data_IF_757863514962
#
_entry.id   IF_757863514962
#
_cell.length_a   1.000
_cell.length_b   1.000
_cell.length_c   1.000
_cell.angle_alpha   90.00
_cell.angle_beta   90.00
_cell.angle_gamma   90.00
#
_symmetry.space_group_name_H-M   'P 1'
#
loop_
_entity.id
_entity.type
_entity.pdbx_description
1 polymer ?
#
# COMPACT_ATOMS: atom_id res chain seq x y z
N UNK A 1 -45.73 -3.30 -11.68
CA UNK A 1 -45.05 -3.11 -12.64
C UNK A 1 -43.97 -2.16 -11.96
N UNK A 2 -42.57 -2.60 -11.98
CA UNK A 2 -41.63 -1.95 -11.68
C UNK A 2 -41.27 -1.21 -12.61
N UNK A 3 -41.48 -0.23 -12.57
CA UNK A 3 -40.29 1.13 -13.52
C UNK A 3 -38.81 0.96 -13.54
N UNK A 4 -38.28 0.03 -14.77
CA UNK A 4 -36.94 0.02 -14.60
C UNK A 4 -36.11 1.64 -15.02
N UNK A 5 -35.29 2.01 -14.33
CA UNK A 5 -34.94 3.44 -14.39
C UNK A 5 -33.20 3.17 -14.11
N UNK A 6 -32.41 2.96 -15.74
CA UNK A 6 -30.89 3.11 -15.89
C UNK A 6 -30.82 4.52 -15.22
N UNK A 7 -29.98 5.31 -14.22
CA UNK A 7 -29.92 6.42 -14.73
C UNK A 7 -28.44 6.80 -15.66
N UNK A 8 -28.71 7.01 -16.45
CA UNK A 8 -27.71 7.29 -17.88
C UNK A 8 -27.23 8.66 -17.37
N UNK A 9 -26.46 9.39 -16.58
CA UNK A 9 -26.23 10.65 -16.57
C UNK A 9 -25.55 11.58 -17.71
N UNK A 10 -25.85 11.56 -18.71
CA UNK A 10 -25.15 12.06 -19.80
C UNK A 10 -25.45 13.93 -19.69
N UNK A 11 -24.38 14.70 -19.34
CA UNK A 11 -24.75 16.02 -19.19
C UNK A 11 -25.35 16.72 -18.56
N UNK A 12 -25.89 16.56 -16.87
CA UNK A 12 -26.93 17.51 -15.96
C UNK A 12 -26.38 17.18 -14.79
N UNK A 13 -25.98 18.23 -14.02
CA UNK A 13 -25.61 18.34 -12.66
C UNK A 13 -26.51 18.00 -11.66
N UNK A 14 -27.07 16.89 -11.84
CA UNK A 14 -28.02 16.38 -10.71
C UNK A 14 -27.69 16.41 -9.40
N UNK A 15 -28.24 17.50 -8.87
CA UNK A 15 -28.10 17.64 -7.14
C UNK A 15 -28.81 16.68 -6.43
N UNK A 16 -28.95 15.64 -6.01
CA UNK A 16 -30.13 14.92 -5.91
C UNK A 16 -30.49 14.90 -4.25
N UNK A 17 -31.32 15.79 -4.16
CA UNK A 17 -31.55 15.48 -2.17
C UNK A 17 -32.44 14.10 -1.61
N UNK A 18 -32.88 13.10 -2.32
CA UNK A 18 -33.41 11.92 -1.59
C UNK A 18 -33.05 10.90 -2.29
N UNK A 19 -32.89 9.52 -1.40
CA UNK A 19 -32.01 8.49 -2.30
C UNK A 19 -33.11 7.67 -3.39
N UNK A 20 -31.90 7.95 -4.29
CA UNK A 20 -32.45 7.29 -5.37
C UNK A 20 -31.95 5.48 -5.35
N UNK A 21 -32.80 4.85 -6.19
CA UNK A 21 -31.89 3.65 -6.49
C UNK A 21 -32.31 3.40 -7.55
N UNK A 22 -31.08 2.61 -8.33
CA UNK A 22 -30.77 2.76 -9.35
C UNK A 22 -30.52 0.76 -10.24
N UNK A 23 -31.00 0.26 -10.96
CA UNK A 23 -30.59 -0.78 -11.32
C UNK A 23 -28.51 -0.45 -11.97
N UNK A 24 -28.70 0.18 -11.94
CA UNK A 24 -26.89 0.48 -12.56
C UNK A 24 -26.57 2.23 -12.67
N UNK A 25 -25.40 2.13 -12.16
CA UNK A 25 -25.17 3.81 -12.02
C UNK A 25 -23.79 4.16 -13.41
N UNK A 26 -23.73 4.60 -13.99
CA UNK A 26 -22.89 4.72 -15.07
C UNK A 26 -22.53 6.35 -14.99
N UNK A 27 -21.19 6.82 -14.80
CA UNK A 27 -20.65 8.46 -15.06
C UNK A 27 -20.05 8.23 -16.39
N UNK A 28 -20.16 8.82 -17.14
CA UNK A 28 -19.77 8.86 -18.49
C UNK A 28 -19.04 10.65 -19.40
N UNK A 29 -18.98 10.34 -20.38
CA UNK A 29 -18.98 11.87 -21.09
C UNK A 29 -19.82 12.96 -20.88
N UNK A 30 -19.02 13.87 -20.75
CA UNK A 30 -19.56 15.18 -20.94
C UNK A 30 -20.34 15.75 -19.29
N UNK A 31 -20.03 14.62 -18.38
CA UNK A 31 -20.72 15.11 -17.34
C UNK A 31 -19.89 14.74 -15.69
N UNK A 32 -20.39 14.49 -14.74
CA UNK A 32 -20.55 14.33 -13.72
C UNK A 32 -21.36 14.30 -12.59
N UNK A 33 -21.14 13.26 -11.65
CA UNK A 33 -22.77 12.71 -10.76
C UNK A 33 -21.95 13.40 -9.03
N UNK A 34 -22.63 14.16 -8.49
CA UNK A 34 -22.87 14.72 -7.59
C UNK A 34 -23.66 14.51 -6.21
N UNK A 35 -23.21 13.46 -5.41
CA UNK A 35 -24.10 13.10 -4.04
C UNK A 35 -23.97 14.23 -3.17
N UNK A 36 -24.91 15.17 -3.05
CA UNK A 36 -24.95 16.12 -2.16
C UNK A 36 -24.90 16.06 -1.14
N UNK A 37 -24.47 16.93 0.47
CA UNK A 37 -24.25 16.47 1.47
C UNK A 37 -25.79 15.81 2.30
N UNK A 38 -25.60 14.53 2.83
CA UNK A 38 -26.41 14.06 3.33
C UNK A 38 -27.79 13.06 2.28
N UNK A 39 -26.99 13.07 0.78
CA UNK A 39 -28.00 13.23 -0.19
C UNK A 39 -27.41 11.08 -0.04
N UNK A 40 -28.18 10.31 -1.13
CA UNK A 40 -28.41 8.83 -1.02
C UNK A 40 -28.26 8.54 -2.72
N UNK A 41 -27.70 7.67 -2.75
CA UNK A 41 -27.82 7.07 -3.91
C UNK A 41 -27.93 4.98 -3.32
N UNK A 42 -28.57 4.44 -3.86
CA UNK A 42 -28.24 2.79 -3.71
C UNK A 42 -28.49 2.30 -5.18
N UNK A 43 -27.57 1.66 -5.42
CA UNK A 43 -27.29 0.86 -6.68
C UNK A 43 -27.17 -0.56 -6.36
N UNK A 44 -28.04 -0.83 -7.55
CA UNK A 44 -28.56 -2.60 -7.39
C UNK A 44 -27.61 -3.62 -8.22
N UNK A 45 -27.13 -2.79 -8.74
CA UNK A 45 -25.44 -3.05 -10.29
C UNK A 45 -24.80 -2.43 -10.29
N UNK A 46 -23.52 -2.78 -11.35
CA UNK A 46 -22.50 -2.23 -11.49
C UNK A 46 -22.20 -0.51 -11.21
N UNK A 47 -21.84 0.30 -10.08
CA UNK A 47 -21.20 1.60 -10.35
C UNK A 47 -20.06 1.68 -11.54
N UNK A 48 -20.32 2.53 -12.34
CA UNK A 48 -18.77 2.42 -12.83
C UNK A 48 -18.95 4.08 -13.56
N UNK A 49 -17.66 4.59 -13.32
CA UNK A 49 -17.10 6.01 -13.43
C UNK A 49 -15.87 5.80 -14.70
N UNK A 50 -16.67 6.23 -15.76
CA UNK A 50 -15.40 6.15 -16.80
C UNK A 50 -16.01 6.59 -18.22
N UNK A 51 -14.94 7.50 -19.12
CA UNK A 51 -15.14 8.55 -19.98
C UNK A 51 -13.99 8.93 -20.34
N UNK A 52 -13.87 9.35 -22.07
CA UNK A 52 -13.06 10.32 -22.36
C UNK A 52 -12.61 11.70 -21.88
N UNK A 53 -14.08 12.54 -20.98
CA UNK A 53 -14.15 13.37 -20.78
C UNK A 53 -13.30 13.16 -18.81
N UNK A 54 -12.78 12.37 -18.23
CA UNK A 54 -12.73 12.27 -16.96
C UNK A 54 -13.82 12.12 -16.59
N UNK A 55 -15.31 11.74 -16.22
CA UNK A 55 -16.45 12.51 -16.01
C UNK A 55 -15.89 11.60 -14.13
N UNK A 56 -16.50 12.78 -13.45
CA UNK A 56 -16.26 12.53 -11.56
C UNK A 56 -17.30 11.73 -11.21
N UNK A 57 -17.32 10.86 -10.10
CA UNK A 57 -18.15 10.95 -9.31
C UNK A 57 -18.22 11.39 -7.78
N UNK A 58 -18.69 12.21 -7.35
CA UNK A 58 -18.21 13.27 -6.15
C UNK A 58 -19.68 12.92 -5.05
N UNK A 59 -19.09 12.32 -3.88
CA UNK A 59 -19.57 12.52 -2.71
C UNK A 59 -18.86 13.40 -1.52
N UNK A 60 -20.44 14.30 -1.61
CA UNK A 60 -20.10 15.33 -0.39
C UNK A 60 -20.30 14.49 1.09
N UNK A 61 -20.17 16.12 1.57
CA UNK A 61 -20.01 15.34 3.01
C UNK A 61 -21.27 14.79 3.81
N UNK A 62 -21.54 13.54 4.60
CA UNK A 62 -22.25 12.60 5.17
C UNK A 62 -23.25 12.23 4.14
N UNK A 63 -22.93 12.04 2.29
CA UNK A 63 -23.49 11.53 1.09
C UNK A 63 -23.50 9.84 1.81
N UNK A 64 -24.17 9.06 1.28
CA UNK A 64 -24.18 7.63 1.28
C UNK A 64 -23.83 7.44 -0.43
N UNK A 65 -23.21 6.39 -0.61
CA UNK A 65 -23.17 5.54 -1.71
C UNK A 65 -23.58 3.74 -1.17
N UNK A 66 -25.09 3.52 -1.72
CA UNK A 66 -25.36 2.12 -0.97
C UNK A 66 -25.04 1.19 -2.58
N UNK A 67 -24.30 0.05 -2.26
CA UNK A 67 -23.99 -0.94 -2.87
C UNK A 67 -24.52 -2.19 -2.75
N UNK A 68 -25.51 -2.76 -3.43
CA UNK A 68 -26.36 -4.39 -3.44
C UNK A 68 -24.99 -5.04 -3.12
N UNK A 69 -25.24 -6.45 -2.24
CA UNK A 69 -24.51 -7.39 -2.43
C UNK A 69 -23.49 -7.97 -4.07
N UNK A 70 -22.66 -7.88 -4.02
CA UNK A 70 -21.55 -8.30 -5.34
C UNK A 70 -21.43 -7.30 -6.35
N UNK A 71 -22.51 -6.18 -5.85
CA UNK A 71 -22.12 -4.90 -6.61
C UNK A 71 -20.06 -5.14 -7.34
N UNK A 72 -19.95 -4.63 -8.15
CA UNK A 72 -18.76 -3.65 -8.59
C UNK A 72 -19.12 -2.55 -8.60
N UNK A 73 -18.07 -1.45 -7.85
CA UNK A 73 -17.82 -0.43 -8.22
C UNK A 73 -16.21 0.11 -8.66
N UNK A 74 -16.02 0.65 -10.27
CA UNK A 74 -15.18 0.87 -11.17
C UNK A 74 -14.99 2.01 -11.09
N UNK A 75 -13.52 2.63 -11.16
CA UNK A 75 -13.19 3.84 -11.34
C UNK A 75 -12.28 3.83 -12.44
N UNK A 76 -12.42 4.73 -13.58
CA UNK A 76 -11.63 4.50 -14.59
C UNK A 76 -12.25 2.54 -15.28
N UNK A 77 -11.46 2.70 -16.45
CA UNK A 77 -11.52 1.47 -16.99
C UNK A 77 -10.27 0.44 -17.67
N UNK A 78 -9.07 1.58 -17.69
CA UNK A 78 -7.78 1.19 -18.20
C UNK A 78 -7.45 1.17 -19.67
N UNK A 79 -8.92 1.98 -20.21
CA UNK A 79 -9.11 2.66 -21.75
C UNK A 79 -9.96 4.41 -21.03
N UNK A 80 -10.47 4.31 -20.94
CA UNK A 80 -11.57 5.42 -20.31
C UNK A 80 -10.83 6.04 -18.85
N UNK A 81 -10.58 7.13 -18.67
CA UNK A 81 -10.61 7.77 -17.71
C UNK A 81 -11.53 8.34 -16.47
N UNK A 82 -11.23 8.06 -15.34
CA UNK A 82 -12.97 8.23 -14.19
C UNK A 82 -12.06 8.79 -12.95
N UNK A 83 -13.07 9.73 -12.33
CA UNK A 83 -12.18 10.24 -11.29
C UNK A 83 -13.58 10.24 -10.09
N UNK A 84 -13.19 9.60 -9.07
CA UNK A 84 -13.97 9.11 -7.47
C UNK A 84 -13.38 10.16 -6.72
N UNK A 85 -14.45 11.18 -6.02
CA UNK A 85 -14.01 12.46 -5.43
C UNK A 85 -14.99 12.30 -4.09
N UNK A 86 -13.92 12.14 -3.07
CA UNK A 86 -14.45 12.39 -1.64
C UNK A 86 -14.53 12.75 -0.54
N UNK A 87 -15.26 13.98 0.18
CA UNK A 87 -14.54 14.86 1.04
C UNK A 87 -15.40 15.54 1.88
N UNK A 88 -15.33 16.07 3.11
CA UNK A 88 -16.47 16.44 3.60
C UNK A 88 -16.41 15.97 5.06
N UNK A 89 -17.30 16.81 5.68
CA UNK A 89 -17.73 16.60 7.58
C UNK A 89 -19.19 16.28 7.70
N UNK A 90 -19.79 15.42 8.20
CA UNK A 90 -19.34 14.19 8.51
C UNK A 90 -18.79 13.27 6.97
N UNK A 91 -17.80 12.56 6.98
CA UNK A 91 -17.44 11.76 5.74
C UNK A 91 -18.90 11.17 5.07
N UNK A 92 -18.33 11.33 4.11
CA UNK A 92 -19.24 10.27 2.67
C UNK A 92 -19.26 8.97 2.99
N UNK A 93 -20.22 8.07 2.89
CA UNK A 93 -20.14 6.66 3.10
C UNK A 93 -20.33 5.68 1.50
N UNK A 94 -19.80 5.09 1.34
CA UNK A 94 -19.67 3.94 0.55
C UNK A 94 -19.91 2.64 1.40
N UNK A 95 -21.76 1.80 1.56
CA UNK A 95 -21.73 1.14 2.39
C UNK A 95 -22.79 -0.31 1.56
N UNK A 96 -22.78 -1.43 1.97
CA UNK A 96 -23.43 -2.39 1.47
C UNK A 96 -25.33 -1.98 1.58
N UNK A 97 -26.08 -2.12 0.93
CA UNK A 97 -27.30 -2.29 1.04
C UNK A 97 -28.15 -3.25 1.98
N UNK A 98 -27.20 -4.32 1.69
CA UNK A 98 -27.27 -5.57 2.83
C UNK A 98 -26.98 -5.32 4.07
N UNK A 99 -26.49 -6.80 4.96
CA UNK A 99 -26.03 -6.69 6.10
C UNK A 99 -24.87 -6.64 6.09
N UNK A 100 -24.31 -5.35 7.10
CA UNK A 100 -22.98 -5.01 7.39
C UNK A 100 -22.00 -6.36 7.97
N UNK A 101 -20.67 -6.69 7.30
CA UNK A 101 -20.26 -7.91 7.70
C UNK A 101 -20.69 -9.21 7.11
N UNK A 102 -21.54 -9.45 6.20
CA UNK A 102 -22.17 -10.87 5.80
C UNK A 102 -22.32 -9.67 4.48
N UNK A 103 -22.61 -9.26 3.58
CA UNK A 103 -22.83 -8.78 2.52
C UNK A 103 -21.46 -7.93 1.92
N UNK A 104 -20.95 -8.07 0.79
CA UNK A 104 -19.90 -7.24 0.51
C UNK A 104 -19.98 -6.75 -1.25
N UNK A 105 -19.25 -5.42 -1.22
CA UNK A 105 -19.27 -5.01 -2.54
C UNK A 105 -17.76 -5.08 -3.07
N UNK A 106 -17.28 -4.68 -4.07
CA UNK A 106 -16.05 -4.80 -4.58
C UNK A 106 -15.50 -3.42 -4.68
N UNK A 107 -14.86 -3.00 -5.03
CA UNK A 107 -13.85 -1.63 -4.98
C UNK A 107 -12.87 -1.23 -5.98
N UNK A 108 -12.57 -1.01 -7.46
CA UNK A 108 -11.70 -1.21 -7.88
C UNK A 108 -11.26 0.38 -8.53
N UNK A 109 -9.93 0.62 -8.94
CA UNK A 109 -9.57 1.66 -9.92
C UNK A 109 -8.91 0.92 -10.82
N UNK A 110 -9.04 1.69 -11.73
CA UNK A 110 -7.94 1.04 -13.47
C UNK A 110 -6.99 1.60 -13.34
N UNK A 111 -6.00 1.66 -14.19
CA UNK A 111 -5.12 1.58 -14.67
C UNK A 111 -5.39 3.44 -15.12
N UNK A 112 -6.18 3.96 -15.57
CA UNK A 112 -6.98 4.60 -16.41
C UNK A 112 -7.31 6.10 -15.30
N UNK A 113 -7.70 5.25 -13.86
CA UNK A 113 -8.70 5.97 -13.06
C UNK A 113 -7.90 6.56 -11.55
N UNK A 114 -8.49 7.37 -11.13
CA UNK A 114 -8.50 8.63 -10.51
C UNK A 114 -9.38 8.60 -9.09
N UNK A 115 -8.97 8.59 -7.82
CA UNK A 115 -8.89 8.44 -6.61
C UNK A 115 -8.68 10.17 -5.73
N UNK A 116 -9.60 11.08 -5.51
CA UNK A 116 -9.31 11.91 -4.73
C UNK A 116 -10.21 11.99 -3.31
N UNK A 117 -9.47 11.51 -2.58
CA UNK A 117 -10.13 11.00 -1.09
C UNK A 117 -9.43 11.65 0.19
N UNK A 118 -9.94 12.80 0.86
CA UNK A 118 -9.70 13.35 1.85
C UNK A 118 -10.34 12.62 2.77
N UNK A 119 -11.67 12.10 2.62
CA UNK A 119 -12.47 11.43 4.11
C UNK A 119 -13.85 10.87 3.02
N UNK A 120 -13.59 9.30 3.52
CA UNK A 120 -14.36 8.42 3.19
C UNK A 120 -14.57 7.86 3.88
N UNK A 121 -15.83 6.90 4.41
CA UNK A 121 -16.06 5.58 5.03
C UNK A 121 -16.72 4.54 4.66
N UNK A 122 -16.00 3.72 4.14
CA UNK A 122 -16.24 1.83 3.41
C UNK A 122 -16.43 1.06 4.88
N UNK A 123 -18.22 0.22 4.58
CA UNK A 123 -18.30 -0.79 5.29
C UNK A 123 -18.72 -1.33 4.47
N UNK A 124 -17.61 -3.11 4.61
CA UNK A 124 -18.47 -3.80 4.04
C UNK A 124 -18.03 -4.07 2.39
N UNK A 125 -16.53 -3.71 2.00
CA UNK A 125 -15.36 -3.65 1.09
C UNK A 125 -15.22 -5.42 1.28
N UNK A 126 -15.32 -5.91 -0.06
CA UNK A 126 -14.68 -7.68 -0.35
C UNK A 126 -13.19 -7.87 0.04
N UNK A 127 -12.73 -8.94 -0.06
CA UNK A 127 -11.53 -9.25 -0.19
C UNK A 127 -10.35 -8.43 -0.44
N UNK A 128 -11.18 -7.53 -1.46
CA UNK A 128 -9.48 -6.82 -2.12
C UNK A 128 -9.75 -5.25 -1.54
N UNK A 129 -10.48 -4.90 -0.79
CA UNK A 129 -10.96 -3.57 0.05
C UNK A 129 -11.36 -2.19 -1.03
N UNK A 130 -10.56 -1.37 -1.45
CA UNK A 130 -9.68 -0.40 -2.59
C UNK A 130 -8.88 -1.72 -3.14
N UNK A 131 -9.05 -1.61 -4.32
CA UNK A 131 -7.95 -2.27 -5.25
C UNK A 131 -7.49 -1.25 -6.24
N UNK A 132 -6.28 -0.73 -6.04
CA UNK A 132 -5.33 0.19 -6.95
C UNK A 132 -5.01 -0.24 -8.32
N UNK A 133 -5.36 -0.68 -9.00
CA UNK A 133 -4.59 -0.88 -10.00
C UNK A 133 -3.22 -0.58 -10.79
N UNK A 134 -2.28 -1.07 -11.74
CA UNK A 134 -0.82 -0.61 -11.37
C UNK A 134 -1.25 0.85 -13.01
N UNK A 135 -0.83 1.71 -12.63
CA UNK A 135 -1.00 3.09 -13.48
C UNK A 135 -2.22 3.85 -12.94
N UNK A 136 -2.95 3.49 -11.72
CA UNK A 136 -4.30 4.54 -10.81
C UNK A 136 -3.69 5.51 -10.17
N UNK A 137 -4.13 6.60 -10.10
CA UNK A 137 -3.37 7.62 -10.00
C UNK A 137 -4.20 8.30 -8.74
N UNK A 138 -3.72 8.59 -7.11
CA UNK A 138 -4.18 9.18 -5.87
C UNK A 138 -3.70 10.58 -6.06
N UNK A 139 -5.31 11.44 -6.17
CA UNK A 139 -5.00 12.64 -6.51
C UNK A 139 -3.73 13.39 -5.16
N UNK A 140 -3.03 14.62 -5.81
CA UNK A 140 -1.84 14.63 -4.02
C UNK A 140 -1.42 13.66 -4.09
N UNK A 141 -1.02 12.66 -4.42
CA UNK A 141 -0.15 11.70 -4.19
C UNK A 141 -0.47 10.32 -2.45
N UNK A 142 -1.95 11.18 -2.15
CA UNK A 142 -2.52 10.55 -1.11
C UNK A 142 -4.00 10.01 -1.00
N UNK A 143 -4.00 8.77 0.08
CA UNK A 143 -5.21 8.55 0.08
C UNK A 143 -4.97 8.87 1.67
N UNK A 144 -6.44 9.79 2.26
CA UNK A 144 -6.17 10.48 3.24
C UNK A 144 -7.65 10.16 3.94
N UNK A 145 -8.00 10.17 5.20
CA UNK A 145 -9.05 9.82 5.81
C UNK A 145 -10.49 9.33 5.71
N UNK A 146 -9.38 8.27 4.93
CA UNK A 146 -10.65 6.44 4.45
C UNK A 146 -10.58 6.03 6.03
N UNK A 147 -11.94 5.76 6.24
CA UNK A 147 -12.28 4.80 7.41
C UNK A 147 -12.74 3.65 6.58
N UNK A 148 -12.63 2.22 7.07
CA UNK A 148 -12.72 1.23 6.80
C UNK A 148 -13.25 0.11 7.66
N UNK A 149 -14.54 -0.42 8.01
CA UNK A 149 -15.04 -1.23 8.83
C UNK A 149 -15.99 -2.66 8.13
N UNK A 150 -15.63 -3.79 8.70
CA UNK A 150 -16.09 -5.00 8.24
C UNK A 150 -15.74 -5.50 6.68
N UNK A 151 -14.36 -5.51 6.43
CA UNK A 151 -13.54 -6.26 5.39
C UNK A 151 -14.06 -7.48 5.75
N UNK A 152 -14.34 -8.46 4.43
CA UNK A 152 -14.60 -10.00 4.66
C UNK A 152 -13.25 -10.35 5.25
N UNK A 153 -13.74 -11.38 5.78
CA UNK A 153 -12.44 -12.37 6.20
C UNK A 153 -11.57 -12.94 5.75
N UNK A 154 -10.37 -12.82 5.77
CA UNK A 154 -9.09 -13.00 5.09
C UNK A 154 -8.86 -12.22 4.20
N UNK A 155 -9.88 -11.17 3.94
CA UNK A 155 -9.52 -9.69 2.70
C UNK A 155 -8.45 -8.66 3.31
N UNK A 156 -7.88 -7.64 2.70
CA UNK A 156 -7.22 -6.93 2.59
C UNK A 156 -8.08 -5.30 2.88
N UNK A 157 -7.78 -4.49 3.66
CA UNK A 157 -8.47 -3.22 3.22
C UNK A 157 -7.75 -1.93 1.89
N UNK A 158 -6.61 -2.15 1.82
CA UNK A 158 -6.30 -1.43 0.24
C UNK A 158 -5.44 -2.60 -0.10
N UNK A 159 -5.18 -2.41 -1.31
CA UNK A 159 -4.34 -3.32 -2.75
C UNK A 159 -3.93 -2.71 -3.58
N UNK A 160 -2.20 -2.17 -3.28
CA UNK A 160 -1.71 -1.80 -4.27
C UNK A 160 -1.21 -2.48 -5.78
N UNK A 161 -1.46 -2.11 -7.05
CA UNK A 161 -1.00 -3.45 -7.35
C UNK A 161 0.10 -2.66 -8.18
N UNK A 162 1.19 -1.35 -7.78
CA UNK A 162 1.50 -0.40 -8.44
C UNK A 162 3.00 -0.99 -8.79
N UNK A 163 3.41 -0.77 -9.43
CA UNK A 163 4.81 -1.56 -9.52
C UNK A 163 6.24 0.09 -9.52
N UNK A 164 5.68 1.02 -9.17
CA UNK A 164 6.46 2.09 -9.39
C UNK A 164 4.90 3.55 -8.49
N UNK A 165 6.07 4.35 -8.58
CA UNK A 165 5.54 5.51 -7.76
C UNK A 165 5.61 6.07 -6.10
N UNK A 166 5.31 7.08 -5.79
CA UNK A 166 5.11 7.33 -3.93
C UNK A 166 3.62 7.23 -3.44
N UNK A 167 3.55 6.69 -2.46
CA UNK A 167 1.84 6.96 -2.30
C UNK A 167 1.82 7.05 -0.66
N UNK A 168 1.27 8.20 -0.01
CA UNK A 168 0.82 7.75 1.08
C UNK A 168 -0.29 7.82 1.81
N UNK A 169 -0.65 6.97 2.50
CA UNK A 169 -1.85 6.89 3.36
C UNK A 169 -1.67 7.08 4.86
N UNK A 170 -2.66 8.40 4.94
CA UNK A 170 -2.95 8.92 6.03
C UNK A 170 -4.15 9.40 6.66
N UNK A 171 -4.36 9.28 8.02
CA UNK A 171 -5.65 10.06 8.89
C UNK A 171 -6.38 8.63 8.51
N UNK A 172 -5.98 7.17 8.26
CA UNK A 172 -7.17 6.28 7.71
C UNK A 172 -7.16 5.64 9.14
N UNK A 173 -8.81 4.93 9.26
CA UNK A 173 -8.82 3.97 10.23
C UNK A 173 -8.91 2.67 9.30
N UNK A 174 -8.38 1.28 9.84
CA UNK A 174 -8.76 -0.18 9.99
C UNK A 174 -9.58 -0.40 10.72
N UNK A 175 -10.56 -1.45 10.64
CA UNK A 175 -10.89 -2.51 11.41
C UNK A 175 -11.75 -1.84 12.49
N UNK A 176 -12.70 -0.91 12.51
CA UNK A 176 -13.59 -0.56 13.92
C UNK A 176 -14.56 -1.20 14.57
N UNK A 177 -14.95 -2.51 13.79
CA UNK A 177 -15.64 -3.62 14.16
C UNK A 177 -15.32 -4.52 15.24
N UNK A 178 -13.64 -4.42 15.96
CA UNK A 178 -13.56 -5.55 16.11
C UNK A 178 -13.09 -6.82 16.07
N UNK A 179 -13.03 -6.76 14.67
CA UNK A 179 -12.76 -8.42 14.14
C UNK A 179 -11.28 -8.66 13.85
N UNK A 180 -10.89 -10.13 14.19
CA UNK A 180 -9.60 -9.84 13.71
C UNK A 180 -8.88 -9.86 12.30
N UNK A 181 -8.59 -8.59 11.85
CA UNK A 181 -8.04 -8.45 10.66
C UNK A 181 -6.58 -9.28 10.34
N UNK A 182 -6.22 -9.68 9.99
CA UNK A 182 -5.27 -10.41 9.74
C UNK A 182 -4.18 -9.42 8.37
N UNK A 183 -4.64 -8.69 8.00
CA UNK A 183 -4.67 -8.10 6.40
C UNK A 183 -4.77 -6.56 6.65
N UNK A 184 -3.93 -5.52 6.09
CA UNK A 184 -4.40 -4.26 6.31
C UNK A 184 -4.42 -3.39 5.15
N UNK A 185 -2.57 -4.05 4.49
CA UNK A 185 -2.51 -3.45 3.13
C UNK A 185 -1.03 -4.21 2.47
N UNK A 186 -2.19 -4.64 0.71
CA UNK A 186 -1.40 -5.44 -0.13
C UNK A 186 -0.32 -5.34 -1.31
N UNK A 187 0.62 -5.64 -1.73
CA UNK A 187 0.84 -5.37 -3.06
C UNK A 187 1.67 -6.48 -3.87
N UNK A 188 1.61 -6.71 -5.15
CA UNK A 188 1.75 -7.86 -5.63
C UNK A 188 3.20 -7.72 -5.65
N UNK A 189 3.79 -9.36 -6.05
CA UNK A 189 5.08 -10.42 -5.86
C UNK A 189 6.02 -8.99 -7.07
N UNK A 190 6.73 -8.48 -6.46
CA UNK A 190 7.88 -8.14 -7.41
C UNK A 190 7.84 -7.02 -8.25
N UNK A 191 6.78 -6.20 -7.52
CA UNK A 191 6.07 -4.77 -7.72
C UNK A 191 6.63 -3.40 -6.34
N UNK A 192 7.82 -3.06 -6.95
CA UNK A 192 8.16 -2.31 -6.12
C UNK A 192 7.57 -1.00 -5.84
N UNK A 193 6.82 -0.77 -5.66
CA UNK A 193 6.67 0.85 -5.35
C UNK A 193 7.37 1.37 -5.01
N UNK A 194 7.94 2.63 -5.22
CA UNK A 194 9.56 2.91 -5.08
C UNK A 194 9.00 3.53 -3.71
N UNK A 195 8.49 4.29 -3.13
CA UNK A 195 7.94 4.36 -1.48
C UNK A 195 6.38 4.24 -1.55
N UNK A 196 5.62 3.63 -0.38
CA UNK A 196 4.39 3.49 -0.01
C UNK A 196 4.94 4.07 2.14
N UNK A 197 4.77 5.51 1.94
CA UNK A 197 4.15 6.13 3.73
C UNK A 197 2.60 5.85 4.28
N UNK A 198 2.83 4.76 5.35
CA UNK A 198 1.50 5.13 6.52
C UNK A 198 1.45 5.33 7.44
N UNK A 199 0.85 6.13 7.23
CA UNK A 199 0.55 7.25 8.79
C UNK A 199 -0.49 7.20 9.45
N UNK A 200 -1.92 5.56 9.28
CA UNK A 200 -2.86 5.26 10.07
C UNK A 200 -2.91 5.55 11.43
N UNK A 201 -3.77 5.91 12.27
CA UNK A 201 -4.43 6.15 13.53
C UNK A 201 -4.70 5.25 13.85
N UNK A 202 -4.87 4.80 15.16
CA UNK A 202 -5.15 3.59 16.10
C UNK A 202 -5.55 2.25 15.40
N UNK A 203 -5.43 0.92 16.27
CA UNK A 203 -5.59 -0.48 16.27
C UNK A 203 -5.54 -1.11 14.82
N UNK A 204 -4.44 -0.85 14.51
CA UNK A 204 -3.67 -1.75 13.23
C UNK A 204 -3.01 -2.86 13.83
N UNK A 205 -3.86 -3.75 13.17
CA UNK A 205 -2.97 -5.38 13.52
C UNK A 205 -2.10 -5.45 12.14
N UNK A 206 -0.47 -5.84 12.49
CA UNK A 206 0.15 -6.24 11.23
C UNK A 206 -0.01 -7.11 10.57
N UNK A 207 0.35 -7.40 9.19
CA UNK A 207 0.53 -8.63 8.32
C UNK A 207 0.19 -10.17 8.55
N UNK A 208 -0.04 -10.84 7.54
CA UNK A 208 -0.04 -12.50 7.86
C UNK A 208 1.75 -13.13 8.54
N UNK A 209 1.26 -13.79 9.33
CA UNK A 209 2.57 -15.08 9.28
C UNK A 209 2.50 -15.27 8.49
N UNK A 210 3.13 -15.89 7.71
CA UNK A 210 3.59 -16.71 6.43
C UNK A 210 2.91 -15.85 5.09
N UNK A 211 2.66 -14.94 4.96
CA UNK A 211 2.90 -14.30 3.33
C UNK A 211 4.34 -13.97 2.82
N UNK A 212 4.74 -14.34 1.70
CA UNK A 212 6.20 -13.59 1.36
C UNK A 212 6.79 -12.03 2.15
N UNK A 213 5.39 -11.47 2.22
CA UNK A 213 5.73 -9.89 2.62
C UNK A 213 4.77 -10.01 4.54
N UNK A 214 6.38 -10.39 4.89
CA UNK A 214 6.33 -9.36 6.40
C UNK A 214 7.11 -8.27 6.08
N UNK A 215 6.21 -7.50 6.30
CA UNK A 215 7.30 -6.20 6.47
C UNK A 215 6.64 -5.79 8.19
N UNK A 216 6.37 -6.45 8.90
CA UNK A 216 6.08 -6.80 10.36
C UNK A 216 7.09 -6.05 11.17
N UNK A 217 7.07 -4.72 11.58
CA UNK A 217 7.93 -4.28 12.63
C UNK A 217 8.08 -5.21 13.93
N UNK A 218 8.74 -6.43 13.83
CA UNK A 218 9.03 -6.90 14.59
C UNK A 218 7.44 -7.99 16.10
N UNK A 219 7.02 -8.92 15.74
CA UNK A 219 6.54 -9.39 16.99
C UNK A 219 6.58 -8.76 18.24
N UNK A 220 5.54 -7.71 18.12
CA UNK A 220 5.23 -6.89 19.26
C UNK A 220 4.32 -6.29 19.34
N UNK A 221 3.35 -6.59 20.47
CA UNK A 221 1.95 -6.27 20.24
C UNK A 221 2.21 -4.24 20.76
N UNK A 222 1.40 -4.01 19.30
CA UNK A 222 2.07 -2.81 19.29
C UNK A 222 0.49 -1.96 20.13
N UNK A 223 0.96 -1.24 20.96
CA UNK A 223 -0.39 -0.45 22.22
C UNK A 223 0.39 1.18 21.76
N UNK A 224 -0.10 1.56 20.82
CA UNK A 224 -0.07 3.12 21.02
C UNK A 224 0.41 4.40 20.32
N UNK A 225 0.19 4.71 18.93
CA UNK A 225 0.10 6.12 18.70
C UNK A 225 1.62 6.66 18.53
N UNK A 226 2.18 6.75 16.94
CA UNK A 226 2.83 6.84 16.14
C UNK A 226 3.43 6.78 14.61
N UNK A 227 2.84 6.86 13.90
CA UNK A 227 3.40 6.59 12.40
C UNK A 227 4.32 5.15 12.65
N UNK A 228 3.46 4.31 11.77
CA UNK A 228 3.60 2.96 11.49
C UNK A 228 4.38 3.55 10.15
N UNK A 229 5.51 3.58 9.58
CA UNK A 229 6.01 3.77 8.25
C UNK A 229 6.31 2.10 7.74
N UNK A 230 5.34 1.88 7.02
CA UNK A 230 5.78 0.63 6.19
C UNK A 230 7.06 1.18 5.17
N UNK A 231 8.44 0.64 5.35
CA UNK A 231 9.52 0.98 4.84
C UNK A 231 9.61 -0.39 3.88
N UNK A 232 9.54 -0.03 2.60
CA UNK A 232 10.06 -1.70 1.31
C UNK A 232 11.15 -1.19 1.36
N UNK A 233 12.32 -2.09 2.21
CA UNK A 233 13.57 -1.90 1.72
C UNK A 233 13.45 -2.81 0.15
N UNK A 234 13.98 -2.25 -0.97
CA UNK A 234 14.33 -3.17 -1.51
C UNK A 234 15.40 -4.06 -1.19
N UNK A 235 15.50 -5.04 -0.72
CA UNK A 235 16.41 -6.01 -0.65
C UNK A 235 17.33 -5.97 -2.44
N UNK A 236 17.60 -4.88 -2.08
CA UNK A 236 18.68 -4.90 -3.92
C UNK A 236 19.71 -5.97 -3.51
N UNK A 237 20.09 -6.42 -5.21
CA UNK A 237 21.37 -7.61 -5.21
C UNK A 237 21.94 -7.50 -3.93
N UNK A 238 21.99 -8.28 -2.48
CA UNK A 238 22.74 -8.41 -1.78
C UNK A 238 24.40 -8.15 -2.50
N UNK A 239 25.15 -7.21 -1.83
CA UNK A 239 26.03 -6.90 -2.11
C UNK A 239 27.48 -7.91 -2.73
N UNK A 240 27.99 -8.19 -3.92
CA UNK A 240 28.88 -9.41 -4.99
C UNK A 240 30.23 -9.10 -3.53
N UNK A 241 30.52 -10.04 -3.32
CA UNK A 241 32.41 -9.88 -2.33
C UNK A 241 32.97 -10.13 -4.33
N UNK A 242 34.16 -8.90 -3.67
CA UNK A 242 34.95 -9.03 -4.66
C UNK A 242 36.21 -9.34 -4.37
N UNK A 243 36.79 -8.99 -3.18
CA UNK A 243 37.89 -9.05 -2.68
C UNK A 243 37.89 -9.19 -1.06
N UNK A 244 38.45 -10.04 -0.55
CA UNK A 244 39.46 -11.28 -1.06
C UNK A 244 38.34 -11.82 -1.48
N UNK A 245 39.07 -12.59 -2.49
CA UNK A 245 38.19 -13.74 -3.48
C UNK A 245 37.70 -14.86 -2.51
N UNK A 246 36.94 -16.03 -2.17
CA UNK A 246 36.77 -16.97 -1.45
C UNK A 246 38.08 -18.16 -1.82
N UNK A 247 39.09 -18.78 -0.52
CA UNK A 247 39.66 -18.86 -0.71
C UNK A 247 41.38 -18.77 -0.62
N UNK A 248 40.97 -17.46 -0.96
CA UNK A 248 42.52 -16.41 -1.27
C UNK A 248 43.31 -16.88 -0.32
N UNK A 249 44.64 -16.83 -0.42
CA UNK A 249 45.84 -17.24 0.33
C UNK A 249 46.28 -15.68 0.87
N UNK A 250 46.11 -14.62 1.51
CA UNK A 250 46.28 -13.42 1.94
C UNK A 250 47.95 -13.44 2.79
N UNK A 251 49.09 -12.58 2.02
CA UNK A 251 50.07 -12.48 2.86
C UNK A 251 50.55 -11.17 3.52
N UNK A 252 48.95 -10.88 3.85
CA UNK A 252 49.12 -9.38 4.86
C UNK A 252 47.85 -10.06 5.51
N UNK A 253 48.00 -9.11 7.07
CA UNK A 253 46.77 -9.67 8.66
C UNK A 253 46.22 -8.78 8.67
N UNK A 254 46.29 -7.38 7.69
CA UNK A 254 44.83 -6.30 7.35
C UNK A 254 44.53 -6.34 5.97
N UNK A 255 43.81 -7.33 5.85
CA UNK A 255 43.39 -7.57 4.57
C UNK A 255 42.24 -6.20 4.00
N UNK A 256 42.51 -5.87 2.83
CA UNK A 256 41.48 -5.03 2.08
C UNK A 256 40.19 -5.69 1.32
N UNK A 257 38.87 -4.78 1.95
CA UNK A 257 37.63 -5.81 1.41
C UNK A 257 37.25 -4.75 0.55
N UNK A 258 36.60 -5.36 -0.67
CA UNK A 258 35.79 -4.92 -1.69
C UNK A 258 34.57 -5.32 -1.72
N UNK A 259 33.43 -4.96 -2.40
CA UNK A 259 32.05 -5.49 -3.17
C UNK A 259 31.51 -4.29 -3.98
N UNK A 260 30.22 -5.09 -4.30
CA UNK A 260 29.48 -4.30 -5.37
C UNK A 260 29.17 -3.61 -4.83
N UNK A 261 28.14 -2.21 -5.27
CA UNK A 261 27.81 -1.63 -5.16
C UNK A 261 26.24 -1.72 -4.87
N UNK A 262 25.56 -1.20 -4.11
CA UNK A 262 24.12 -1.57 -3.88
C UNK A 262 23.18 -0.26 -4.04
N UNK A 263 22.32 0.01 -4.82
CA UNK A 263 21.49 1.65 -5.20
C UNK A 263 20.86 1.23 -3.93
N UNK A 264 21.05 2.58 -3.66
CA UNK A 264 20.15 3.24 -2.33
C UNK A 264 20.91 2.79 -1.46
N UNK A 265 22.22 2.45 -1.30
CA UNK A 265 22.95 2.09 0.33
C UNK A 265 23.25 3.82 0.54
N UNK A 266 23.02 3.76 1.83
CA UNK A 266 23.74 4.62 2.49
C UNK A 266 25.10 4.64 3.05
N UNK A 267 25.32 3.32 3.68
CA UNK A 267 26.63 2.83 3.81
C UNK A 267 25.95 1.05 4.15
N UNK A 268 27.57 0.16 4.80
CA UNK A 268 27.35 -1.10 4.59
C UNK A 268 27.78 -1.42 6.27
N UNK A 269 27.77 -2.85 6.62
CA UNK A 269 28.26 -3.24 7.36
C UNK A 269 28.82 -4.66 7.63
N UNK A 270 30.23 -4.74 7.27
CA UNK A 270 31.24 -5.76 7.39
C UNK A 270 31.64 -6.62 8.73
N UNK A 271 31.05 -7.77 8.45
CA UNK A 271 31.96 -8.70 9.60
C UNK A 271 32.84 -9.95 9.01
N UNK A 272 33.87 -9.75 9.65
CA UNK A 272 34.78 -11.02 9.27
C UNK A 272 34.81 -11.96 10.50
N UNK A 273 35.19 -12.74 10.43
CA UNK A 273 34.89 -13.82 11.72
C UNK A 273 35.92 -14.90 11.53
N UNK A 274 36.44 -15.93 12.27
CA UNK A 274 36.92 -17.03 12.26
C UNK A 274 36.33 -18.29 11.94
N UNK A 275 34.92 -18.07 12.65
CA UNK A 275 33.96 -19.11 12.02
C UNK A 275 33.00 -18.32 11.39
N UNK A 276 32.57 -19.11 10.99
CA UNK A 276 30.92 -19.21 9.49
C UNK A 276 29.63 -19.13 10.01
N UNK A 277 29.71 -18.86 10.90
CA UNK A 277 28.73 -18.28 12.01
C UNK A 277 28.62 -17.07 12.33
N UNK A 278 29.52 -16.32 12.25
CA UNK A 278 30.02 -14.85 12.79
C UNK A 278 29.15 -14.54 14.24
N UNK A 279 29.74 -15.74 15.03
CA UNK A 279 29.22 -15.53 16.75
C UNK A 279 29.81 -14.44 17.22
N UNK A 280 31.03 -14.26 16.75
CA UNK A 280 32.17 -13.45 17.50
C UNK A 280 33.17 -13.07 16.41
N UNK A 281 32.73 -11.31 15.42
CA UNK A 281 33.36 -11.31 14.65
C UNK A 281 34.64 -10.67 15.45
N UNK A 282 35.80 -11.01 14.70
CA UNK A 282 37.01 -9.98 14.98
C UNK A 282 36.99 -8.55 14.21
N UNK A 283 36.03 -8.47 12.83
CA UNK A 283 35.98 -6.85 12.73
C UNK A 283 34.38 -6.83 12.20
N UNK A 284 34.22 -6.13 13.00
CA UNK A 284 32.54 -5.70 12.79
C UNK A 284 32.17 -3.85 12.59
N UNK A 285 32.13 -3.69 11.49
CA UNK A 285 32.22 -1.78 11.42
C UNK A 285 31.37 -1.64 9.80
N UNK A 286 30.83 -0.38 10.25
CA UNK A 286 29.89 0.13 9.66
C UNK A 286 30.78 1.73 8.58
N UNK A 287 31.06 1.11 7.09
CA UNK A 287 31.33 2.44 6.49
C UNK A 287 30.45 2.59 5.51
N UNK A 288 30.96 4.01 4.73
CA UNK A 288 29.80 4.49 3.82
C UNK A 288 30.34 4.10 2.82
N UNK A 289 31.74 4.19 2.21
CA UNK A 289 31.93 3.44 0.65
C UNK A 289 31.88 1.98 0.45
N UNK A 290 31.86 1.28 -0.50
CA UNK A 290 31.42 -0.09 -0.66
C UNK A 290 33.01 -0.39 -0.59
N UNK A 291 34.09 -0.23 0.39
CA UNK A 291 35.03 -0.79 0.47
C UNK A 291 35.46 -0.33 1.87
N UNK A 292 36.36 -1.17 2.58
CA UNK A 292 37.17 -1.37 4.01
C UNK A 292 38.24 -1.14 3.47
N UNK A 293 39.06 -0.64 3.03
CA UNK A 293 40.20 -0.60 3.74
C UNK A 293 41.02 -0.37 4.67
N UNK A 294 41.78 -1.17 5.59
CA UNK A 294 42.53 -0.75 6.47
C UNK A 294 41.60 -1.20 7.89
N UNK A 295 40.42 -1.66 7.68
CA UNK A 295 39.45 -1.60 8.82
C UNK A 295 39.20 -2.83 10.01
N UNK A 296 39.87 -1.95 10.93
CA UNK A 296 40.30 -3.74 12.12
C UNK A 296 41.15 -3.67 12.72
N UNK A 297 41.50 -4.65 13.36
CA UNK A 297 42.73 -5.02 14.28
C UNK A 297 43.34 -5.99 13.54
N UNK A 298 44.88 -6.06 13.16
CA UNK A 298 45.04 -7.10 12.90
C UNK A 298 44.70 -8.71 13.11
N UNK A 299 44.62 -9.41 12.08
CA UNK A 299 43.95 -10.77 11.79
C UNK A 299 44.84 -11.84 12.29
N UNK A 300 44.50 -12.86 12.75
CA UNK A 300 45.34 -13.61 13.52
C UNK A 300 46.18 -14.59 12.30
N UNK A 301 47.28 -14.93 11.85
CA UNK A 301 48.36 -14.95 10.88
C UNK A 301 47.81 -16.89 11.17
N UNK A 302 47.85 -17.79 9.66
CA UNK A 302 47.58 -18.68 10.04
C UNK A 302 46.78 -19.35 10.34
N UNK A 303 45.42 -18.77 10.37
CA UNK A 303 43.71 -18.66 10.36
C UNK A 303 43.05 -18.68 9.31
N UNK A 304 42.11 -19.43 9.33
CA UNK A 304 40.83 -19.14 7.96
C UNK A 304 39.73 -18.31 8.89
N UNK A 305 39.54 -17.75 7.70
CA UNK A 305 38.21 -16.25 8.14
C UNK A 305 37.11 -16.41 7.33
N UNK A 306 35.86 -15.51 7.51
CA UNK A 306 34.83 -15.60 6.72
C UNK A 306 33.91 -14.11 6.84
N UNK A 307 33.87 -14.00 6.02
CA UNK A 307 33.30 -12.25 5.79
C UNK A 307 32.13 -12.31 4.82
N UNK A 308 31.37 -11.20 5.86
CA UNK A 308 29.77 -11.08 4.67
C UNK A 308 29.81 -9.43 4.78
N UNK A 309 29.21 -9.22 4.02
CA UNK A 309 28.80 -7.68 4.03
C UNK A 309 27.16 -7.46 3.78
N UNK A 310 26.63 -6.54 4.46
CA UNK A 310 25.17 -6.18 4.12
C UNK A 310 25.53 -4.64 3.84
N UNK A 311 23.98 -4.22 3.60
CA UNK A 311 23.66 -2.67 2.86
C UNK A 311 23.32 -2.28 4.32
N UNK A 312 22.87 -1.00 4.03
CA UNK A 312 22.26 0.09 4.94
C UNK A 312 21.72 1.63 4.57
N UNK A 313 20.79 1.23 4.57
CA UNK A 313 19.77 2.45 3.75
C UNK A 313 19.91 3.83 4.62
N UNK A 314 19.45 5.20 4.07
CA UNK A 314 19.57 6.43 4.94
C UNK A 314 19.26 6.39 5.94
N UNK A 315 18.20 5.56 6.15
CA UNK A 315 17.32 5.29 7.32
C UNK A 315 17.55 4.73 8.67
N UNK A 316 18.55 3.42 8.05
CA UNK A 316 19.82 3.18 9.22
C UNK A 316 18.94 1.12 9.34
N UNK A 317 18.41 0.84 8.23
CA UNK A 317 17.96 -0.27 7.92
C UNK A 317 18.85 -1.04 7.45
N UNK A 318 18.89 -2.95 7.65
CA UNK A 318 19.86 -3.60 6.94
C UNK A 318 18.98 -4.22 6.03
N UNK A 319 19.55 -4.66 4.78
CA UNK A 319 19.57 -5.70 3.73
C UNK A 319 19.87 -7.57 3.76
#
# INVERSE_FOLDING_TARGET
MNSRTSALCAALLLSLPACLSAQEVRVLDGGGLRVEDGGGITAEGEVRVAGADNPTLTLAGGSTLRLAPGTLLSVGDGTDPGTLSASGTPAPAITTSGIPGTDFYSFSVASTGTLAVTALALTSPDMGGITLASGSTLAGGALSGAAFDYVQNGGTYLRFLHTAGSFAVSGCTFNNSGAVALFNISSPLGTVPATLLVNAYTNNGGARAGSPYEDDHGSGTDIAAATSTIRWFDEGTPPTLLTPVSWAALYDNTPDFDWSDVTNAAGYELAVDNNWTFASPEIGVSVVPSAAPDQGPPLAENTYFYWRVRAVDPVGQYG
#
